data_IF_795067062186
#
_entry.id   IF_795067062186
#
_cell.length_a   1.000
_cell.length_b   1.000
_cell.length_c   1.000
_cell.angle_alpha   90.00
_cell.angle_beta   90.00
_cell.angle_gamma   90.00
#
_symmetry.space_group_name_H-M   'P 1'
#
loop_
_entity.id
_entity.type
_entity.pdbx_description
1 polymer ?
#
# COMPACT_ATOMS: atom_id res chain seq x y z
N UNK A 1 17.19 -0.82 21.57
CA UNK A 1 18.09 0.34 20.56
C UNK A 1 19.23 -0.02 19.68
N UNK A 2 18.68 1.00 18.74
CA UNK A 2 19.49 0.26 17.51
C UNK A 2 21.08 1.25 17.90
N UNK A 3 22.41 0.23 17.80
CA UNK A 3 23.64 0.55 17.94
C UNK A 3 24.43 1.48 16.46
N UNK A 4 23.79 1.31 15.50
CA UNK A 4 23.84 2.01 14.55
C UNK A 4 23.21 3.72 14.38
N UNK A 5 23.80 4.39 14.15
CA UNK A 5 23.40 5.60 13.92
C UNK A 5 23.26 6.55 12.83
N UNK A 6 22.57 5.74 11.91
CA UNK A 6 22.72 6.04 10.43
C UNK A 6 22.56 7.94 10.07
N UNK A 7 23.53 7.98 9.19
CA UNK A 7 23.43 9.59 8.58
C UNK A 7 23.53 11.13 9.62
N UNK A 8 23.94 10.38 11.33
CA UNK A 8 24.06 11.23 12.23
C UNK A 8 25.30 11.94 12.18
N UNK A 9 25.54 13.31 12.46
CA UNK A 9 26.94 13.83 11.67
C UNK A 9 27.64 13.95 13.52
N UNK A 10 26.49 14.10 14.62
CA UNK A 10 27.12 14.36 15.54
C UNK A 10 26.31 13.82 16.65
N UNK A 11 27.28 13.07 17.53
CA UNK A 11 26.51 11.89 18.78
C UNK A 11 25.90 13.03 19.72
N UNK A 12 24.81 12.85 20.71
CA UNK A 12 24.99 13.32 21.67
C UNK A 12 24.92 12.19 23.21
N UNK A 13 25.47 11.06 22.86
CA UNK A 13 25.57 10.28 23.45
C UNK A 13 26.60 8.84 22.78
N UNK A 14 27.29 8.34 23.92
CA UNK A 14 27.76 7.23 23.05
C UNK A 14 26.48 6.12 22.37
N UNK A 15 27.00 5.68 21.03
CA UNK A 15 26.09 5.16 19.95
C UNK A 15 25.51 3.38 20.94
N UNK A 16 26.33 2.63 21.47
CA UNK A 16 26.16 1.42 22.00
C UNK A 16 25.79 1.39 23.56
N UNK A 17 24.07 1.59 23.83
CA UNK A 17 23.81 1.20 25.33
C UNK A 17 23.40 0.02 25.64
N UNK A 18 22.50 -1.06 24.56
CA UNK A 18 22.58 -2.26 25.33
C UNK A 18 23.26 -3.03 25.07
N UNK A 19 22.86 -4.27 26.01
CA UNK A 19 24.05 -4.89 26.33
C UNK A 19 23.19 -6.53 26.12
N UNK A 20 23.78 -7.35 25.81
CA UNK A 20 23.27 -8.71 26.49
C UNK A 20 24.21 -10.03 26.87
N UNK A 21 24.08 -10.57 27.75
CA UNK A 21 24.54 -11.63 28.20
C UNK A 21 23.71 -12.66 28.57
N UNK A 22 24.28 -14.10 28.28
CA UNK A 22 23.97 -15.32 28.27
C UNK A 22 23.70 -15.83 29.89
N UNK A 23 22.93 -16.25 30.06
CA UNK A 23 22.74 -16.62 31.35
C UNK A 23 23.06 -17.95 31.66
N UNK A 24 24.34 -18.35 31.48
CA UNK A 24 25.30 -19.66 31.91
C UNK A 24 25.08 -20.09 33.33
N UNK A 25 24.93 -19.60 34.21
CA UNK A 25 25.18 -19.98 36.02
C UNK A 25 24.36 -19.41 36.42
N UNK A 26 23.56 -20.21 37.93
CA UNK A 26 22.52 -19.88 38.67
C UNK A 26 22.76 -18.27 39.61
N UNK A 27 24.33 -17.74 39.13
CA UNK A 27 24.22 -16.31 39.60
C UNK A 27 25.26 -15.75 38.48
N UNK A 28 25.22 -14.16 37.97
CA UNK A 28 25.47 -13.44 37.26
C UNK A 28 25.49 -12.23 37.92
N UNK A 29 26.93 -11.47 37.60
CA UNK A 29 26.92 -9.77 37.93
C UNK A 29 26.72 -9.36 36.31
N UNK A 30 25.74 -8.64 36.28
CA UNK A 30 25.47 -7.71 34.62
C UNK A 30 25.74 -6.08 35.01
N UNK A 31 26.00 -5.50 34.09
CA UNK A 31 26.36 -4.07 34.10
C UNK A 31 26.24 -2.91 32.83
N UNK A 32 25.60 -2.33 33.06
CA UNK A 32 25.45 -1.15 31.89
C UNK A 32 25.68 0.35 32.55
N UNK A 33 26.80 0.70 31.92
CA UNK A 33 27.31 2.38 31.92
C UNK A 33 26.05 3.27 32.15
N UNK A 34 24.87 3.31 31.29
CA UNK A 34 24.02 4.11 30.96
C UNK A 34 22.74 3.73 32.16
N UNK A 35 23.09 2.20 32.81
CA UNK A 35 21.60 2.45 33.15
C UNK A 35 20.80 1.41 31.90
N UNK A 36 19.31 1.34 32.72
CA UNK A 36 18.23 0.92 31.60
C UNK A 36 17.56 -0.13 31.99
N UNK A 37 15.81 -0.70 31.11
CA UNK A 37 15.32 -1.49 31.93
C UNK A 37 16.34 -2.60 31.59
N UNK A 38 15.81 -3.81 32.53
CA UNK A 38 16.77 -5.30 32.40
C UNK A 38 15.53 -6.12 32.10
N UNK A 39 15.89 -7.03 31.07
CA UNK A 39 14.94 -7.79 29.98
C UNK A 39 15.64 -8.89 30.57
N UNK A 40 14.61 -10.57 30.76
CA UNK A 40 15.26 -11.74 30.44
C UNK A 40 14.43 -12.22 29.52
N UNK A 41 15.46 -12.45 28.64
CA UNK A 41 15.11 -13.22 26.95
C UNK A 41 15.25 -15.04 27.06
N UNK A 42 13.71 -15.47 26.94
CA UNK A 42 13.47 -16.90 27.10
C UNK A 42 13.07 -17.30 25.21
N UNK A 43 14.14 -18.39 24.82
CA UNK A 43 14.40 -18.47 23.30
C UNK A 43 12.54 -18.92 23.39
N UNK A 44 11.97 -18.67 21.72
CA UNK A 44 10.77 -19.25 21.41
C UNK A 44 11.23 -20.52 21.69
N UNK A 45 9.85 -21.67 21.76
CA UNK A 45 9.78 -22.64 22.04
C UNK A 45 10.57 -23.62 22.86
N UNK A 46 11.29 -22.73 24.37
CA UNK A 46 11.78 -22.76 25.12
C UNK A 46 10.84 -23.92 25.86
N UNK A 47 11.34 -24.93 26.69
CA UNK A 47 10.64 -26.07 28.03
C UNK A 47 10.92 -26.12 28.80
N UNK A 48 11.77 -25.11 29.39
CA UNK A 48 12.28 -24.90 30.79
C UNK A 48 10.90 -25.00 32.13
N UNK A 49 10.12 -24.49 31.87
CA UNK A 49 9.01 -24.71 32.90
C UNK A 49 8.87 -23.17 33.36
N UNK A 50 8.39 -23.26 34.72
CA UNK A 50 8.42 -21.86 35.73
C UNK A 50 9.83 -22.11 36.86
N UNK A 51 10.50 -20.79 36.30
CA UNK A 51 11.37 -20.58 37.44
C UNK A 51 11.29 -19.30 37.91
N UNK A 52 12.04 -19.12 39.39
CA UNK A 52 11.95 -17.51 40.03
C UNK A 52 13.47 -17.16 39.49
N UNK A 53 13.59 -15.67 39.27
CA UNK A 53 14.79 -14.84 38.97
C UNK A 53 14.84 -13.42 40.07
N UNK A 54 16.07 -13.56 40.92
CA UNK A 54 16.32 -12.32 41.97
C UNK A 54 17.22 -11.42 41.22
N UNK A 55 16.55 -10.25 41.06
CA UNK A 55 17.25 -9.17 40.45
C UNK A 55 17.45 -8.52 41.97
N UNK A 56 18.50 -7.95 41.90
CA UNK A 56 19.50 -7.55 43.44
C UNK A 56 20.44 -6.33 42.74
N UNK A 57 20.14 -4.89 43.63
CA UNK A 57 20.94 -3.79 43.61
C UNK A 57 19.96 -3.07 42.32
N UNK A 58 19.02 -2.58 41.67
CA UNK A 58 17.94 -2.55 40.97
C UNK A 58 17.19 -2.19 41.81
N UNK A 59 16.29 -1.24 40.98
CA UNK A 59 15.49 -0.36 41.37
C UNK A 59 14.11 -0.62 40.60
N UNK A 60 12.90 -0.54 41.33
CA UNK A 60 11.49 -1.05 40.44
C UNK A 60 11.48 0.47 39.11
N UNK A 61 10.75 -0.32 38.24
CA UNK A 61 10.42 0.81 36.79
C UNK A 61 8.87 1.00 37.41
N UNK A 62 8.30 1.95 37.13
CA UNK A 62 6.77 1.96 36.88
C UNK A 62 6.46 1.48 35.70
N UNK A 63 5.32 0.59 35.98
CA UNK A 63 5.00 -0.34 35.07
C UNK A 63 3.43 -0.47 35.32
N UNK A 64 2.91 -0.35 34.12
CA UNK A 64 1.22 -0.56 34.00
C UNK A 64 1.27 -1.74 32.81
N UNK A 65 0.34 -3.00 33.39
CA UNK A 65 0.12 -4.14 31.95
C UNK A 65 -1.76 -3.92 32.32
N UNK A 66 -2.38 -3.79 31.01
CA UNK A 66 -3.70 -3.28 30.87
C UNK A 66 -4.12 -4.36 31.23
N UNK A 67 -5.56 -4.33 32.21
CA UNK A 67 -5.92 -5.95 32.06
C UNK A 67 -5.22 -6.93 33.42
N UNK A 68 -3.80 -6.27 34.23
CA UNK A 68 -3.86 -6.96 35.28
C UNK A 68 -3.13 -5.94 36.17
N UNK A 69 -2.61 -4.65 36.00
CA UNK A 69 -2.38 -3.71 36.94
C UNK A 69 -3.81 -3.30 37.53
N UNK A 70 -3.85 -3.70 38.93
CA UNK A 70 -4.73 -2.80 39.76
C UNK A 70 -4.25 -1.01 39.70
N UNK A 71 -5.54 0.09 39.01
CA UNK A 71 -5.27 1.41 38.76
C UNK A 71 -5.04 2.16 40.15
N UNK A 72 -5.62 1.58 41.17
CA UNK A 72 -5.19 2.34 42.82
C UNK A 72 -4.01 2.08 42.65
N UNK A 73 -3.68 0.92 42.93
CA UNK A 73 -1.93 0.74 43.02
C UNK A 73 -1.21 1.55 42.07
N UNK A 74 -1.08 1.62 40.89
CA UNK A 74 -0.74 2.39 39.76
C UNK A 74 -0.92 3.75 40.04
N UNK A 75 -2.08 4.13 40.70
CA UNK A 75 -1.93 5.93 41.30
C UNK A 75 -1.46 6.36 42.70
N UNK A 76 -1.06 5.01 43.35
CA UNK A 76 -0.56 5.49 44.44
C UNK A 76 0.67 4.92 45.12
N UNK A 77 0.99 4.25 43.91
CA UNK A 77 2.51 3.48 44.21
C UNK A 77 3.60 3.60 42.89
N UNK A 78 3.23 2.95 41.58
CA UNK A 78 3.65 1.67 40.36
C UNK A 78 4.16 2.97 39.78
N UNK A 79 3.66 4.30 39.37
CA UNK A 79 4.10 5.13 38.86
C UNK A 79 4.54 6.22 39.05
N UNK A 80 5.36 5.80 40.51
CA UNK A 80 5.90 6.60 41.43
C UNK A 80 7.41 5.48 41.61
N UNK A 81 7.55 4.97 40.96
CA UNK A 81 8.87 4.27 41.20
C UNK A 81 9.69 4.47 40.57
N UNK A 82 10.75 4.62 41.36
CA UNK A 82 11.78 5.32 41.39
C UNK A 82 12.95 5.25 39.63
N UNK A 83 12.52 3.86 39.31
CA UNK A 83 13.47 3.97 37.82
C UNK A 83 12.92 5.47 36.74
N UNK A 84 14.08 5.39 36.00
CA UNK A 84 13.80 6.80 35.00
C UNK A 84 13.18 6.39 33.66
N UNK A 85 12.91 4.95 33.35
CA UNK A 85 12.67 4.39 32.21
C UNK A 85 11.16 3.77 33.04
N UNK A 86 10.10 3.32 32.46
CA UNK A 86 8.92 2.90 32.57
C UNK A 86 8.23 2.64 31.08
N UNK A 87 7.38 1.15 31.56
CA UNK A 87 6.54 0.53 30.60
C UNK A 87 4.89 0.71 30.73
N UNK A 88 4.56 1.32 29.73
CA UNK A 88 2.70 1.17 29.97
C UNK A 88 2.60 0.25 28.69
N UNK A 89 1.54 -1.07 28.96
CA UNK A 89 1.54 -1.94 27.59
C UNK A 89 0.33 -2.83 28.08
N UNK A 90 -0.17 -3.38 26.89
CA UNK A 90 -1.49 -4.73 26.67
C UNK A 90 -1.12 -5.73 26.42
N UNK A 91 -1.65 -6.23 25.46
CA UNK A 91 -1.25 -7.75 25.20
C UNK A 91 -0.75 -7.29 23.48
N UNK A 92 -1.08 -6.28 23.00
CA UNK A 92 -0.89 -6.50 21.94
C UNK A 92 0.53 -4.78 21.25
N UNK A 93 0.61 -3.62 22.59
CA UNK A 93 1.26 -3.11 22.28
C UNK A 93 2.30 -2.38 23.25
N UNK A 94 3.32 -2.15 23.56
CA UNK A 94 4.00 -1.88 24.82
C UNK A 94 4.94 -0.49 24.29
N UNK A 95 4.44 0.74 25.19
CA UNK A 95 5.20 1.78 25.44
C UNK A 95 6.46 2.10 26.36
N UNK A 96 7.34 1.80 25.99
CA UNK A 96 8.45 2.12 27.00
C UNK A 96 9.12 3.51 26.57
N UNK A 97 9.19 4.29 27.61
CA UNK A 97 9.23 5.71 27.89
C UNK A 97 10.02 6.50 28.94
N UNK A 98 10.53 7.72 28.88
CA UNK A 98 10.93 8.01 29.63
C UNK A 98 10.04 8.09 31.28
N UNK A 99 10.57 7.73 32.57
CA UNK A 99 9.34 7.53 33.82
C UNK A 99 8.43 9.23 34.24
N UNK A 100 9.13 10.08 33.79
CA UNK A 100 9.23 11.51 34.24
C UNK A 100 7.32 11.52 33.71
N UNK A 101 7.70 11.05 32.27
CA UNK A 101 6.19 11.40 31.34
C UNK A 101 5.01 11.08 32.06
N UNK A 102 4.86 9.75 32.55
CA UNK A 102 4.06 9.08 33.15
C UNK A 102 3.77 9.55 34.38
N UNK A 103 4.28 10.22 35.27
CA UNK A 103 3.97 10.26 36.67
C UNK A 103 2.90 10.58 37.02
N UNK A 104 2.43 11.46 36.07
CA UNK A 104 0.49 12.49 36.10
C UNK A 104 -0.33 11.58 34.92
N UNK A 105 0.14 10.20 34.51
CA UNK A 105 -1.17 9.45 34.11
C UNK A 105 -2.27 8.49 34.93
N UNK A 106 -3.11 9.33 35.42
CA UNK A 106 -4.38 9.13 35.73
C UNK A 106 -5.28 8.04 34.76
N UNK A 107 -5.15 7.96 34.27
CA UNK A 107 -5.97 6.67 32.76
C UNK A 107 -5.09 5.91 31.56
N UNK A 108 -3.99 5.06 32.61
CA UNK A 108 -3.44 4.39 31.40
C UNK A 108 -4.43 3.19 30.67
N UNK A 109 -5.65 2.51 31.52
CA UNK A 109 -6.60 2.07 30.67
C UNK A 109 -6.74 2.37 29.35
N UNK A 110 -7.59 3.79 28.92
CA UNK A 110 -8.07 3.91 28.73
C UNK A 110 -7.10 4.41 26.79
N UNK A 111 -5.88 5.00 27.82
CA UNK A 111 -4.65 5.15 26.59
C UNK A 111 -3.98 3.60 25.94
N UNK A 112 -4.43 2.66 26.86
CA UNK A 112 -3.77 1.10 25.96
C UNK A 112 -5.05 0.73 25.14
N UNK A 113 -6.20 1.03 25.78
CA UNK A 113 -7.68 0.74 25.09
C UNK A 113 -7.18 1.13 23.32
N UNK A 114 -6.97 2.60 23.55
CA UNK A 114 -6.79 3.63 22.03
C UNK A 114 -5.73 2.74 21.14
N UNK A 115 -4.99 2.37 21.57
CA UNK A 115 -3.17 1.82 21.31
C UNK A 115 -3.48 0.37 20.34
N UNK A 116 -4.68 -0.18 21.65
CA UNK A 116 -4.98 -1.46 21.36
C UNK A 116 -6.21 -1.71 19.67
N UNK A 117 -6.84 -0.44 19.94
CA UNK A 117 -8.16 0.14 19.14
C UNK A 117 -6.74 0.61 17.14
N UNK A 118 -6.35 1.03 17.76
CA UNK A 118 -5.62 1.88 16.70
C UNK A 118 -4.58 0.24 15.81
N UNK A 119 -3.98 -0.27 17.10
CA UNK A 119 -2.97 -1.31 16.01
C UNK A 119 -4.18 -2.66 15.75
N UNK A 120 -5.20 -2.75 16.01
CA UNK A 120 -6.62 -3.50 15.34
C UNK A 120 -6.91 -3.04 13.89
N UNK A 121 -7.21 -1.86 13.76
CA UNK A 121 -7.54 -1.37 12.72
C UNK A 121 -6.13 -1.32 11.58
N UNK A 122 -5.27 -1.44 11.79
CA UNK A 122 -4.19 -1.66 11.10
C UNK A 122 -3.97 -3.33 10.90
N UNK A 123 -4.03 -4.00 11.52
CA UNK A 123 -4.08 -5.07 11.58
C UNK A 123 -5.37 -5.45 10.39
N UNK A 124 -6.39 -4.67 10.72
CA UNK A 124 -7.93 -4.66 9.57
C UNK A 124 -7.35 -4.73 8.19
N UNK A 125 -6.67 -3.09 7.91
CA UNK A 125 -6.39 -2.60 6.96
C UNK A 125 -5.33 -3.58 6.36
N UNK A 126 -4.10 -4.02 6.76
CA UNK A 126 -3.37 -4.87 6.13
C UNK A 126 -4.07 -6.20 5.92
N UNK A 127 -5.20 -6.28 6.09
CA UNK A 127 -5.56 -7.95 6.04
C UNK A 127 -4.75 -9.25 7.12
N UNK A 128 -3.96 -8.95 7.49
CA UNK A 128 -3.26 -9.82 8.50
C UNK A 128 -2.66 -9.61 9.86
N UNK A 129 -2.41 -9.96 10.44
CA UNK A 129 -1.85 -9.89 12.05
C UNK A 129 0.27 -10.57 11.35
N UNK A 130 0.75 -9.32 11.61
CA UNK A 130 2.35 -9.46 11.17
C UNK A 130 2.97 -10.32 11.67
N UNK A 131 2.99 -10.20 13.13
CA UNK A 131 3.82 -11.44 13.91
C UNK A 131 3.25 -11.70 14.94
N UNK A 132 3.14 -12.67 15.56
CA UNK A 132 2.77 -13.52 16.75
C UNK A 132 3.77 -12.66 18.01
N UNK A 133 3.78 -11.85 18.12
CA UNK A 133 4.64 -11.16 19.23
C UNK A 133 3.72 -9.13 19.24
N UNK A 134 3.71 -9.16 21.14
CA UNK A 134 3.88 -7.83 21.44
C UNK A 134 4.58 -6.46 20.79
N UNK A 135 4.02 -6.01 20.00
CA UNK A 135 4.57 -4.04 19.43
C UNK A 135 4.84 -3.66 20.34
N UNK A 136 5.95 -3.01 20.12
CA UNK A 136 6.50 -2.59 20.96
C UNK A 136 7.20 -1.01 20.57
N UNK A 137 7.45 0.07 21.31
CA UNK A 137 8.02 1.61 20.76
C UNK A 137 8.94 1.91 22.02
N UNK A 138 9.86 2.45 21.43
CA UNK A 138 11.14 2.71 22.77
C UNK A 138 11.27 3.96 22.22
N UNK A 139 11.04 5.26 22.96
CA UNK A 139 11.55 6.43 23.24
C UNK A 139 12.69 6.58 23.84
N UNK A 140 13.05 7.71 23.03
CA UNK A 140 15.06 8.26 23.23
C UNK A 140 15.77 9.59 23.18
N UNK A 141 16.49 10.18 23.37
CA UNK A 141 16.73 10.89 22.74
C UNK A 141 18.17 11.12 21.63
N UNK A 142 18.04 9.84 21.58
CA UNK A 142 18.82 9.72 20.35
C UNK A 142 18.51 8.66 19.70
N UNK A 143 18.12 8.48 18.51
CA UNK A 143 17.70 7.10 17.69
C UNK A 143 18.68 7.22 16.77
N UNK A 144 18.29 5.44 16.11
CA UNK A 144 19.52 5.64 14.53
C UNK A 144 19.25 6.64 12.99
N UNK A 145 17.48 6.62 12.98
CA UNK A 145 17.51 7.20 11.81
C UNK A 145 16.14 8.19 12.24
N UNK A 146 15.79 9.60 11.60
CA UNK A 146 14.77 10.37 11.61
C UNK A 146 14.60 10.30 12.75
N UNK A 147 12.83 10.71 12.92
CA UNK A 147 12.49 11.61 13.84
C UNK A 147 11.98 10.09 14.62
N UNK A 148 11.74 8.96 13.72
CA UNK A 148 10.74 7.78 13.99
C UNK A 148 11.36 6.71 13.15
N UNK A 149 11.37 5.33 13.54
CA UNK A 149 11.86 4.44 12.57
C UNK A 149 11.42 2.87 13.02
N UNK A 150 10.88 2.39 11.84
CA UNK A 150 10.23 1.03 12.36
C UNK A 150 11.24 -0.12 12.68
N UNK A 151 10.89 -1.24 13.22
CA UNK A 151 11.38 -2.41 13.56
C UNK A 151 11.33 -2.58 15.18
N UNK A 152 12.14 -3.53 15.66
CA UNK A 152 11.32 -4.16 17.33
C UNK A 152 12.71 -3.91 17.90
N UNK A 153 12.30 -3.02 18.51
CA UNK A 153 11.54 -2.52 19.13
C UNK A 153 10.96 -1.31 18.17
N UNK A 154 10.53 -0.62 17.30
CA UNK A 154 10.14 0.63 16.93
C UNK A 154 11.09 1.67 17.74
N UNK A 155 11.08 2.60 17.43
CA UNK A 155 12.21 3.71 17.51
C UNK A 155 11.61 5.13 17.70
N UNK A 156 11.20 6.08 18.43
CA UNK A 156 10.84 7.51 18.57
C UNK A 156 11.71 8.20 19.47
N UNK A 157 11.60 9.69 18.68
CA UNK A 157 12.33 10.87 19.65
C UNK A 157 11.62 10.84 21.07
N UNK A 158 12.20 10.98 22.30
CA UNK A 158 11.76 11.49 23.48
C UNK A 158 10.82 12.69 23.08
N UNK A 159 10.83 13.71 22.54
CA UNK A 159 9.74 14.75 22.38
C UNK A 159 8.40 14.53 21.84
N UNK A 160 8.35 13.17 21.67
CA UNK A 160 6.89 12.71 21.29
C UNK A 160 5.97 12.03 22.44
N UNK A 161 6.85 11.71 23.22
CA UNK A 161 6.28 11.18 24.46
C UNK A 161 4.84 11.89 24.72
N UNK A 162 5.09 13.22 25.33
CA UNK A 162 3.85 14.12 26.26
C UNK A 162 2.11 13.61 24.93
N UNK A 163 2.71 13.73 23.48
CA UNK A 163 1.75 13.19 22.95
C UNK A 163 0.91 12.42 23.07
N UNK A 164 1.74 11.33 22.74
CA UNK A 164 2.03 9.46 22.50
C UNK A 164 0.77 8.91 23.58
N UNK A 165 0.87 9.57 25.39
CA UNK A 165 1.16 8.88 26.29
C UNK A 165 -0.63 9.89 26.70
N UNK A 166 -1.17 10.67 25.91
CA UNK A 166 -1.94 11.55 26.23
C UNK A 166 -3.14 11.00 25.12
N UNK A 167 -4.01 10.41 25.77
CA UNK A 167 -5.25 9.77 25.41
C UNK A 167 -6.04 10.98 24.70
N UNK A 168 -6.34 11.71 25.34
CA UNK A 168 -6.85 12.91 24.88
C UNK A 168 -6.49 13.60 23.68
N UNK A 169 -5.07 13.96 23.71
CA UNK A 169 -4.01 14.30 22.83
C UNK A 169 -4.28 13.34 21.06
N UNK A 170 -4.28 12.20 21.59
CA UNK A 170 -4.24 11.13 20.41
C UNK A 170 -5.08 10.93 19.80
N UNK A 171 -6.42 11.07 20.70
CA UNK A 171 -7.90 11.22 19.97
C UNK A 171 -8.49 12.40 19.41
N UNK A 172 -7.64 13.54 19.42
CA UNK A 172 -8.13 14.56 18.80
C UNK A 172 -7.46 14.75 18.11
N UNK A 173 -6.13 14.60 17.80
CA UNK A 173 -4.97 14.74 16.64
C UNK A 173 -4.03 13.64 15.96
N UNK A 174 -4.11 12.63 16.81
CA UNK A 174 -3.49 11.52 15.89
C UNK A 174 -2.05 11.62 16.32
N UNK A 175 -1.50 10.59 15.82
CA UNK A 175 0.09 11.37 15.63
C UNK A 175 0.18 9.94 14.03
N UNK A 176 0.76 10.94 13.16
CA UNK A 176 0.72 10.60 11.91
C UNK A 176 2.21 9.52 11.87
N UNK A 177 3.44 10.11 12.27
CA UNK A 177 4.66 9.21 12.74
C UNK A 177 4.64 8.23 13.43
N UNK A 178 4.02 7.75 14.15
CA UNK A 178 3.46 6.33 15.14
C UNK A 178 2.87 5.48 13.78
N UNK A 179 1.69 5.93 13.74
CA UNK A 179 1.19 5.31 12.98
C UNK A 179 2.03 4.80 11.15
N UNK A 180 2.66 5.83 10.92
CA UNK A 180 3.75 5.56 9.36
C UNK A 180 4.49 4.27 10.09
N UNK A 181 5.10 4.74 11.01
CA UNK A 181 6.18 3.58 11.60
C UNK A 181 5.52 1.82 12.07
N UNK A 182 4.26 2.29 12.68
CA UNK A 182 3.60 0.81 12.52
C UNK A 182 2.82 0.65 11.50
N UNK A 183 2.99 1.34 10.38
CA UNK A 183 2.57 0.73 9.09
C UNK A 183 3.82 0.17 8.49
N UNK A 184 4.48 0.49 8.51
CA UNK A 184 6.42 0.20 8.15
C UNK A 184 6.34 -1.37 8.69
N UNK A 185 5.96 -1.78 9.87
CA UNK A 185 6.12 -3.02 10.91
C UNK A 185 5.18 -4.14 9.73
N UNK A 186 3.76 -3.82 9.21
CA UNK A 186 2.97 -4.40 8.70
C UNK A 186 3.15 -4.66 7.46
N UNK A 187 4.08 -3.80 6.65
CA UNK A 187 4.30 -4.18 4.93
C UNK A 187 4.58 -5.23 5.16
N UNK A 188 4.35 -5.87 4.03
CA UNK A 188 4.94 -7.11 3.33
C UNK A 188 5.72 -7.26 2.01
N UNK A 189 6.96 -7.38 1.44
CA UNK A 189 7.49 -6.45 0.40
C UNK A 189 7.01 -7.09 -1.01
N UNK A 190 6.49 -8.06 -1.02
CA UNK A 190 5.60 -8.72 -2.29
C UNK A 190 3.97 -8.14 -2.73
N UNK A 191 3.62 -7.39 -2.09
CA UNK A 191 2.84 -6.43 -1.42
C UNK A 191 3.40 -4.91 -1.74
N UNK A 192 4.49 -4.84 -1.86
CA UNK A 192 4.86 -3.05 -1.48
C UNK A 192 5.60 -2.73 -2.75
N UNK A 193 5.03 -2.23 -4.03
CA UNK A 193 5.81 -1.78 -5.27
C UNK A 193 7.17 -1.22 -5.05
N UNK A 194 8.04 -1.34 -6.08
CA UNK A 194 8.99 -0.69 -6.62
C UNK A 194 8.85 1.05 -5.87
N UNK A 195 9.70 1.11 -5.29
CA UNK A 195 9.73 3.09 -4.89
C UNK A 195 8.60 3.08 -4.13
N UNK A 196 7.55 1.93 -3.64
CA UNK A 196 6.67 2.71 -2.44
C UNK A 196 6.54 2.38 -0.82
N UNK A 197 7.90 1.95 -0.56
CA UNK A 197 8.45 1.72 0.91
C UNK A 197 7.58 2.56 1.62
N UNK A 198 7.96 3.91 1.74
CA UNK A 198 7.10 5.09 2.21
C UNK A 198 5.86 5.16 1.89
N UNK A 199 5.27 4.68 1.08
CA UNK A 199 3.62 4.63 0.57
C UNK A 199 3.11 3.85 1.12
N UNK A 200 3.40 2.58 1.16
CA UNK A 200 2.70 1.61 1.82
C UNK A 200 2.53 1.67 3.33
N UNK A 201 3.39 2.51 4.04
CA UNK A 201 2.94 2.31 5.48
C UNK A 201 2.09 3.97 5.86
N UNK A 202 2.49 4.89 4.55
CA UNK A 202 1.04 5.67 4.62
C UNK A 202 -0.32 5.20 4.57
N UNK A 203 -0.29 4.13 3.88
CA UNK A 203 -1.94 3.39 4.17
C UNK A 203 -2.26 3.37 5.66
N UNK A 204 -1.40 3.54 6.64
CA UNK A 204 -1.86 2.68 7.79
C UNK A 204 -2.23 4.83 8.33
N UNK A 205 -1.39 5.76 7.87
CA UNK A 205 -1.01 6.89 8.79
C UNK A 205 -2.52 7.63 8.09
N UNK A 206 -2.91 7.27 6.87
CA UNK A 206 -4.00 7.97 6.22
C UNK A 206 -5.12 7.11 6.62
N UNK A 207 -5.58 5.67 7.04
CA UNK A 207 -6.51 5.27 7.38
C UNK A 207 -6.67 5.64 8.90
N UNK A 208 -5.88 5.23 9.63
CA UNK A 208 -5.94 5.76 11.30
C UNK A 208 -6.62 7.38 11.26
N UNK A 209 -5.57 8.70 10.98
CA UNK A 209 -5.76 9.74 10.63
C UNK A 209 -7.59 9.93 10.46
N UNK A 210 -7.62 9.38 9.29
CA UNK A 210 -9.20 9.66 9.11
C UNK A 210 -10.25 9.11 9.52
N UNK A 211 -10.19 7.69 9.77
CA UNK A 211 -10.92 6.37 10.52
C UNK A 211 -11.10 6.80 12.45
N UNK A 212 -10.10 6.80 12.47
CA UNK A 212 -9.97 6.81 14.32
C UNK A 212 -9.54 8.11 14.75
N UNK A 213 -9.03 8.80 14.10
CA UNK A 213 -9.04 10.20 14.66
C UNK A 213 -10.62 11.53 13.86
N UNK A 214 -10.52 11.33 13.24
CA UNK A 214 -11.31 11.49 12.05
C UNK A 214 -10.29 13.23 11.36
N UNK A 215 -9.37 13.00 11.10
CA UNK A 215 -8.73 14.44 10.53
C UNK A 215 -8.09 13.59 9.44
N UNK A 216 -7.34 15.22 8.90
CA UNK A 216 -6.54 14.78 7.12
C UNK A 216 -5.18 14.03 7.54
N UNK A 217 -4.75 14.87 8.77
CA UNK A 217 -3.33 14.84 9.06
C UNK A 217 -1.91 15.12 8.10
N UNK A 218 -1.90 14.78 7.61
CA UNK A 218 -0.40 15.42 6.85
C UNK A 218 -0.76 15.89 5.57
N UNK A 219 -0.03 17.33 5.43
CA UNK A 219 -0.65 18.42 4.56
C UNK A 219 -0.57 17.81 3.18
N UNK A 220 0.42 17.01 2.90
CA UNK A 220 0.63 15.86 1.72
C UNK A 220 -0.68 15.10 0.98
N UNK A 221 -1.73 14.93 1.69
CA UNK A 221 -2.89 14.78 1.45
C UNK A 221 -4.36 15.76 0.97
N UNK A 222 -3.77 17.04 1.20
CA UNK A 222 -4.26 18.29 1.09
C UNK A 222 -4.86 17.97 -0.61
N UNK A 223 -6.29 18.24 -0.51
CA UNK A 223 -6.45 18.19 -2.51
C UNK A 223 -5.86 18.88 -3.12
N UNK A 224 -5.29 20.61 -3.00
CA UNK A 224 -4.69 21.13 -3.44
C UNK A 224 -3.27 20.66 -3.66
N UNK A 225 -2.78 20.07 -3.23
CA UNK A 225 -0.96 19.59 -3.17
C UNK A 225 -0.84 18.01 -3.52
N UNK A 226 -2.22 17.45 -3.36
CA UNK A 226 -2.64 16.05 -4.81
C UNK A 226 -2.91 16.79 -5.93
N UNK A 227 -3.73 18.20 -6.49
CA UNK A 227 -4.19 17.92 -7.54
C UNK A 227 -2.42 18.70 -8.36
N UNK A 228 -1.95 19.50 -7.67
CA UNK A 228 -0.37 20.43 -8.56
C UNK A 228 -0.01 19.29 -8.67
N UNK A 229 0.96 17.79 -8.16
CA UNK A 229 1.36 17.02 -7.91
C UNK A 229 1.14 15.91 -9.20
N UNK A 230 -0.04 15.54 -9.16
CA UNK A 230 -1.23 14.66 -10.08
C UNK A 230 -0.31 15.65 -11.63
N UNK A 231 -0.80 16.90 -11.91
CA UNK A 231 -0.37 17.90 -12.80
C UNK A 231 0.80 17.70 -13.38
N UNK A 232 1.89 17.67 -12.42
CA UNK A 232 3.51 18.03 -12.71
C UNK A 232 3.71 16.68 -13.23
N UNK A 233 3.33 15.56 -12.83
CA UNK A 233 3.76 14.44 -12.94
C UNK A 233 3.02 13.79 -14.30
N UNK A 234 2.01 13.99 -14.39
CA UNK A 234 1.43 13.84 -15.84
C UNK A 234 1.72 14.21 -17.19
N UNK A 235 1.93 16.04 -17.02
CA UNK A 235 2.74 16.60 -17.66
C UNK A 235 4.21 15.86 -17.71
N UNK A 236 4.81 15.36 -16.94
CA UNK A 236 6.07 14.97 -17.15
C UNK A 236 5.89 13.26 -18.02
N UNK A 237 4.93 13.40 -18.37
CA UNK A 237 4.20 11.80 -19.22
C UNK A 237 4.47 10.85 -18.16
N UNK A 238 3.75 10.81 -17.22
CA UNK A 238 3.71 9.58 -16.28
C UNK A 238 4.61 8.42 -16.09
N UNK A 239 6.05 9.14 -15.60
CA UNK A 239 7.29 8.06 -15.64
C UNK A 239 7.22 7.29 -14.25
N UNK A 240 7.40 6.20 -14.68
CA UNK A 240 6.91 5.01 -13.52
C UNK A 240 8.49 5.56 -12.53
N UNK A 241 9.32 5.98 -13.23
CA UNK A 241 10.69 6.10 -12.13
C UNK A 241 10.66 7.74 -10.95
N UNK A 242 9.61 7.98 -11.19
CA UNK A 242 9.46 9.79 -10.85
C UNK A 242 8.06 9.22 -9.76
N UNK A 243 7.33 8.10 -10.13
CA UNK A 243 6.38 7.60 -9.00
C UNK A 243 6.70 7.28 -7.65
N UNK A 244 6.65 7.80 -7.04
CA UNK A 244 7.61 7.83 -5.39
C UNK A 244 6.44 8.19 -4.86
N UNK A 245 6.37 7.84 -3.39
CA UNK A 245 5.74 8.25 -2.25
C UNK A 245 4.52 8.61 -2.27
N UNK A 246 4.03 10.16 -2.60
CA UNK A 246 3.20 11.28 -2.30
C UNK A 246 2.26 10.96 -3.49
N UNK A 247 3.07 10.91 -5.20
CA UNK A 247 2.24 10.62 -6.32
C UNK A 247 1.89 9.18 -6.31
N UNK A 248 2.45 8.27 -5.41
CA UNK A 248 2.05 6.52 -5.86
C UNK A 248 1.17 6.68 -4.65
N UNK A 249 1.07 7.12 -3.83
CA UNK A 249 -0.25 7.57 -2.60
C UNK A 249 -1.52 7.58 -3.47
N UNK A 250 -1.22 8.69 -3.99
CA UNK A 250 -2.40 9.85 -4.67
C UNK A 250 -2.99 8.45 -5.74
N UNK A 251 -2.17 7.78 -6.37
CA UNK A 251 -2.76 6.35 -7.52
C UNK A 251 -3.60 5.62 -6.31
N UNK A 252 -3.20 5.61 -4.82
CA UNK A 252 -3.96 4.60 -4.46
C UNK A 252 -5.75 5.21 -3.33
N UNK A 253 -5.26 6.63 -3.13
CA UNK A 253 -6.37 7.15 -2.77
C UNK A 253 -7.20 7.67 -3.72
N UNK A 254 -7.21 7.61 -5.15
CA UNK A 254 -8.50 7.90 -6.16
C UNK A 254 -8.66 6.35 -5.77
N UNK A 255 -8.40 5.29 -6.06
CA UNK A 255 -9.24 4.29 -5.34
C UNK A 255 -10.27 4.21 -4.32
N UNK A 256 -9.26 4.36 -3.45
CA UNK A 256 -10.02 4.43 -2.08
C UNK A 256 -11.22 5.20 -2.19
N UNK A 257 -11.10 6.45 -2.36
CA UNK A 257 -11.88 7.31 -2.63
C UNK A 257 -13.83 6.94 -3.89
N UNK A 258 -13.28 6.27 -4.29
CA UNK A 258 -13.94 5.66 -5.11
C UNK A 258 -14.73 4.21 -4.62
N UNK A 259 -14.24 3.71 -3.92
CA UNK A 259 -14.74 2.57 -3.05
C UNK A 259 -14.23 1.96 -2.22
N UNK A 260 -13.66 2.99 -1.19
CA UNK A 260 -13.57 2.89 0.24
C UNK A 260 -12.33 1.89 0.42
N UNK A 261 -11.71 1.61 1.96
CA UNK A 261 -10.36 1.01 2.16
C UNK A 261 -10.78 -0.30 1.90
N UNK A 262 -12.23 -1.24 1.76
CA UNK A 262 -12.36 -2.35 1.90
C UNK A 262 -11.65 -3.55 0.64
N UNK A 263 -11.46 -2.40 -0.85
CA UNK A 263 -11.03 -2.93 -1.84
C UNK A 263 -9.51 -2.93 -1.72
N UNK A 264 -8.57 -2.03 -0.83
CA UNK A 264 -7.17 -2.38 -0.58
C UNK A 264 -6.66 -2.96 0.38
N UNK A 265 -7.66 -3.80 1.56
CA UNK A 265 -7.80 -4.40 2.25
C UNK A 265 -8.17 -6.01 1.58
N UNK A 266 -8.86 -6.17 0.38
CA UNK A 266 -9.13 -7.11 -0.21
C UNK A 266 -7.92 -7.72 -1.20
N UNK A 267 -7.44 -6.28 -1.94
CA UNK A 267 -6.64 -7.06 -2.53
C UNK A 267 -5.33 -7.27 -1.77
N UNK A 268 -4.48 -6.56 -1.17
CA UNK A 268 -4.03 -7.06 0.22
C UNK A 268 -3.45 -8.13 0.74
N UNK A 269 -5.13 -8.57 1.48
CA UNK A 269 -4.82 -9.95 1.79
C UNK A 269 -4.68 -11.02 0.99
N UNK A 270 -5.51 -10.94 -0.55
CA UNK A 270 -4.80 -12.09 -1.44
C UNK A 270 -3.47 -12.72 -1.34
N UNK A 271 -2.25 -11.66 -1.25
CA UNK A 271 -0.86 -11.77 -1.24
C UNK A 271 -0.59 -12.84 -0.03
N UNK A 272 -1.33 -12.81 1.46
CA UNK A 272 -0.92 -13.55 2.15
C UNK A 272 -1.72 -15.72 2.09
N UNK A 273 -2.31 -15.44 0.89
CA UNK A 273 -2.70 -16.53 0.43
C UNK A 273 -2.02 -17.30 -0.78
N UNK A 274 -1.36 -16.51 -0.87
CA UNK A 274 -0.75 -17.08 -2.65
C UNK A 274 0.22 -18.36 -1.73
N UNK A 275 0.32 -19.35 -2.69
CA UNK A 275 1.19 -20.28 -2.76
C UNK A 275 2.84 -19.29 -3.16
N UNK A 276 3.88 -20.57 -2.15
CA UNK A 276 4.70 -19.42 -2.47
C UNK A 276 5.31 -19.74 -4.10
N UNK A 277 4.92 -20.25 -4.63
CA UNK A 277 5.88 -20.30 -6.31
C UNK A 277 4.53 -18.99 -6.85
N UNK A 278 3.60 -18.74 -6.45
CA UNK A 278 2.50 -17.61 -7.26
C UNK A 278 2.94 -15.94 -6.43
N UNK A 279 3.64 -16.59 -5.30
CA UNK A 279 4.13 -14.58 -5.17
C UNK A 279 4.98 -14.15 -5.66
N UNK A 280 4.34 -12.82 -5.90
CA UNK A 280 5.44 -11.92 -6.97
C UNK A 280 7.00 -11.44 -6.68
N UNK A 281 7.96 -11.41 -7.82
CA UNK A 281 8.84 -11.47 -7.19
C UNK A 281 10.03 -10.19 -8.04
N UNK A 282 10.00 -9.29 -7.76
CA UNK A 282 10.66 -7.86 -9.08
C UNK A 282 9.41 -7.48 -9.58
N UNK A 283 9.90 -5.88 -9.74
CA UNK A 283 9.06 -4.76 -10.13
C UNK A 283 7.86 -5.51 -11.09
N UNK A 284 7.99 -5.84 -12.87
CA UNK A 284 6.83 -6.24 -12.99
C UNK A 284 6.13 -7.03 -12.37
N UNK A 285 6.43 -8.10 -12.01
CA UNK A 285 5.87 -9.12 -11.37
C UNK A 285 4.71 -8.55 -10.60
N UNK A 286 5.09 -7.58 -9.63
CA UNK A 286 4.81 -6.79 -8.42
C UNK A 286 3.62 -5.90 -8.97
N UNK A 287 4.05 -5.14 -10.03
CA UNK A 287 2.96 -3.90 -10.35
C UNK A 287 1.74 -4.84 -11.13
N UNK A 288 1.90 -5.96 -11.84
CA UNK A 288 1.00 -6.72 -12.68
C UNK A 288 0.07 -7.78 -11.24
N UNK A 289 0.82 -7.87 -10.48
CA UNK A 289 -0.25 -8.76 -9.19
C UNK A 289 -1.10 -7.88 -8.56
N UNK A 290 -0.37 -6.76 -8.33
CA UNK A 290 -1.13 -5.51 -7.71
C UNK A 290 -2.88 -5.36 -8.71
N UNK A 291 -2.39 -4.68 -9.76
CA UNK A 291 -3.31 -4.77 -10.95
C UNK A 291 -4.65 -5.68 -10.52
N UNK A 292 -3.83 -7.02 -10.50
CA UNK A 292 -4.87 -7.76 -11.16
C UNK A 292 -6.05 -8.24 -9.82
N UNK A 293 -5.29 -8.00 -8.59
CA UNK A 293 -5.82 -8.42 -7.08
C UNK A 293 -6.84 -6.81 -7.11
N UNK A 294 -6.13 -6.09 -6.94
CA UNK A 294 -7.23 -4.66 -6.94
C UNK A 294 -8.37 -4.31 -8.01
N UNK A 295 -8.29 -5.17 -9.20
CA UNK A 295 -9.59 -5.33 -10.10
C UNK A 295 -10.40 -6.43 -9.72
N UNK A 296 -9.36 -6.96 -9.32
CA UNK A 296 -10.78 -8.70 -8.90
C UNK A 296 -11.60 -7.60 -7.64
N UNK A 297 -10.86 -7.47 -6.60
CA UNK A 297 -11.42 -6.48 -5.66
C UNK A 297 -12.35 -5.67 -5.80
N UNK A 298 -12.21 -4.76 -7.07
CA UNK A 298 -13.23 -3.59 -7.18
C UNK A 298 -14.28 -4.38 -8.28
N UNK A 299 -14.65 -5.65 -8.90
CA UNK A 299 -14.84 -6.05 -9.80
C UNK A 299 -14.95 -5.06 -11.34
N UNK A 300 -13.94 -4.33 -11.79
CA UNK A 300 -13.83 -3.21 -12.67
C UNK A 300 -11.91 -3.85 -13.74
N UNK A 301 -11.86 -3.56 -14.50
CA UNK A 301 -10.84 -3.72 -15.20
C UNK A 301 -9.86 -2.39 -14.54
N UNK A 302 -8.67 -2.23 -13.94
CA UNK A 302 -8.59 -0.98 -13.71
C UNK A 302 -6.47 -0.99 -14.23
N UNK A 303 -6.57 -1.74 -15.66
CA UNK A 303 -5.02 -2.06 -16.41
C UNK A 303 -5.22 -0.55 -16.89
N UNK A 304 -6.26 0.15 -17.83
CA UNK A 304 -6.18 1.80 -18.38
C UNK A 304 -6.08 2.45 -17.50
N UNK A 305 -6.26 2.70 -16.08
CA UNK A 305 -5.89 3.15 -15.05
C UNK A 305 -4.60 3.64 -14.43
N UNK A 306 -3.78 2.18 -14.24
CA UNK A 306 -2.51 1.92 -13.97
C UNK A 306 -1.43 2.08 -14.90
N UNK A 307 -1.99 1.51 -16.38
CA UNK A 307 -1.63 1.89 -17.25
C UNK A 307 -0.92 3.87 -17.78
N UNK A 308 -1.72 4.61 -17.46
CA UNK A 308 -1.99 6.23 -17.61
C UNK A 308 -0.48 6.18 -16.63
N UNK A 309 -0.96 6.26 -14.98
CA UNK A 309 -0.01 6.09 -13.97
C UNK A 309 1.73 5.23 -14.45
N UNK A 310 1.93 4.95 -15.60
CA UNK A 310 3.03 4.31 -16.33
C UNK A 310 3.64 2.90 -15.67
N UNK A 311 2.28 2.34 -15.18
CA UNK A 311 3.10 0.84 -14.63
C UNK A 311 3.35 0.01 -16.07
N UNK A 312 4.12 -1.43 -15.66
CA UNK A 312 4.74 -1.93 -16.27
C UNK A 312 3.65 -2.86 -17.26
N UNK A 313 2.80 -3.24 -17.35
CA UNK A 313 1.44 -3.67 -17.29
C UNK A 313 2.30 -4.89 -18.78
N UNK A 314 2.13 -6.20 -18.54
CA UNK A 314 2.27 -7.07 -19.66
C UNK A 314 0.58 -7.55 -20.07
N UNK A 315 0.47 -8.01 -21.60
CA UNK A 315 -0.31 -8.06 -22.45
C UNK A 315 -1.05 -9.41 -21.37
N UNK A 316 -0.29 -10.63 -20.82
CA UNK A 316 -1.31 -11.45 -19.93
C UNK A 316 -1.94 -10.61 -18.80
N UNK A 317 -1.90 -9.57 -18.09
CA UNK A 317 -2.36 -9.04 -17.59
C UNK A 317 -3.95 -8.18 -18.22
N UNK A 318 -3.53 -7.90 -19.12
CA UNK A 318 -4.92 -7.42 -20.11
C UNK A 318 -5.94 -8.13 -20.55
N UNK A 319 -5.28 -9.33 -20.97
CA UNK A 319 -6.05 -10.87 -21.00
C UNK A 319 -6.97 -11.20 -19.45
N UNK A 320 -5.92 -11.80 -18.80
CA UNK A 320 -6.80 -11.75 -17.47
C UNK A 320 -8.09 -10.82 -17.28
N UNK A 321 -7.98 -9.37 -17.54
CA UNK A 321 -8.86 -8.96 -16.87
C UNK A 321 -10.16 -8.34 -17.66
N UNK A 322 -9.68 -9.03 -19.04
CA UNK A 322 -10.70 -8.96 -20.40
C UNK A 322 -12.60 -9.23 -20.17
N UNK A 323 -12.46 -9.50 -18.99
CA UNK A 323 -13.68 -10.57 -18.59
C UNK A 323 -14.53 -9.34 -17.68
N UNK A 324 -13.84 -8.25 -16.96
CA UNK A 324 -14.03 -7.17 -16.20
C UNK A 324 -14.33 -5.80 -17.14
N UNK A 325 -16.03 -4.86 -16.62
CA UNK A 325 -15.69 -3.93 -17.15
C UNK A 325 -15.11 -2.83 -17.05
N UNK A 326 -13.98 -2.14 -17.55
CA UNK A 326 -13.27 -0.79 -17.47
C UNK A 326 -14.23 -0.19 -16.60
N UNK A 327 -13.21 0.65 -15.46
CA UNK A 327 -13.80 2.11 -14.86
C UNK A 327 -13.51 3.02 -15.59
N UNK A 328 -14.79 3.34 -16.43
CA UNK A 328 -14.93 4.61 -17.57
C UNK A 328 -15.17 6.20 -16.39
N UNK A 329 -15.38 5.85 -15.89
CA UNK A 329 -15.63 6.97 -14.63
C UNK A 329 -14.55 7.31 -13.97
N UNK A 330 -13.55 6.86 -13.96
CA UNK A 330 -11.78 7.55 -14.09
C UNK A 330 -11.95 8.79 -13.46
N UNK A 331 -11.94 9.60 -12.56
CA UNK A 331 -12.02 11.16 -12.55
C UNK A 331 -10.48 11.51 -13.40
N UNK A 332 -9.46 10.92 -13.25
CA UNK A 332 -8.45 11.38 -14.30
C UNK A 332 -8.48 11.81 -15.56
N UNK A 333 -9.23 10.60 -15.86
CA UNK A 333 -9.42 10.45 -17.43
C UNK A 333 -10.27 11.89 -18.04
N UNK A 334 -9.87 12.64 -19.65
CA UNK A 334 -9.57 13.34 -19.81
C UNK A 334 -9.40 14.64 -19.21
N UNK A 335 -8.77 14.69 -17.85
CA UNK A 335 -8.66 15.96 -17.44
C UNK A 335 -6.67 15.51 -17.27
N UNK A 336 -6.29 15.00 -17.01
CA UNK A 336 -4.72 14.67 -17.08
C UNK A 336 -4.30 13.52 -18.15
N UNK A 337 -5.15 12.74 -18.92
CA UNK A 337 -4.87 12.06 -19.34
C UNK A 337 -5.79 11.50 -20.64
N UNK A 338 -5.76 11.38 -21.85
CA UNK A 338 -6.60 10.64 -23.37
C UNK A 338 -6.46 8.78 -23.15
N UNK A 339 -7.63 8.30 -23.56
CA UNK A 339 -7.84 6.85 -23.87
C UNK A 339 -7.96 6.73 -24.99
N UNK A 340 -7.81 5.85 -25.31
CA UNK A 340 -8.08 5.15 -26.62
C UNK A 340 -9.25 4.07 -26.71
N UNK A 341 -10.37 4.58 -27.18
CA UNK A 341 -11.72 3.29 -27.28
C UNK A 341 -11.66 2.01 -26.86
N UNK A 342 -12.37 1.40 -26.25
CA UNK A 342 -12.45 -0.05 -25.69
C UNK A 342 -13.42 -0.11 -26.56
N UNK A 343 -13.00 -1.30 -27.29
CA UNK A 343 -14.27 -1.69 -28.07
C UNK A 343 -14.25 -3.61 -27.41
N UNK A 344 -15.56 -3.92 -27.72
CA UNK A 344 -15.86 -5.35 -27.40
C UNK A 344 -16.53 -5.70 -28.58
N UNK A 345 -16.94 -7.41 -28.52
CA UNK A 345 -17.72 -7.91 -29.11
C UNK A 345 -17.58 -8.12 -30.74
N UNK A 346 -16.30 -8.47 -31.31
CA UNK A 346 -15.72 -7.48 -32.57
C UNK A 346 -16.14 -9.00 -33.24
N UNK A 347 -17.23 -8.73 -34.61
CA UNK A 347 -17.33 -10.06 -35.43
C UNK A 347 -17.76 -9.42 -36.39
N UNK A 348 -18.28 -10.27 -37.41
CA UNK A 348 -18.71 -10.04 -38.69
C UNK A 348 -20.45 -9.95 -38.98
N UNK A 349 -21.45 -9.84 -39.51
CA UNK A 349 -22.65 -10.13 -40.22
C UNK A 349 -22.45 -9.75 -41.78
N UNK A 350 -23.95 -9.94 -42.26
CA UNK A 350 -24.27 -9.66 -43.71
C UNK A 350 -23.50 -10.00 -44.72
N UNK A 351 -22.57 -11.58 -44.45
CA UNK A 351 -21.45 -11.89 -45.49
C UNK A 351 -21.80 -12.44 -46.61
N UNK A 352 -21.67 -12.43 -47.38
CA UNK A 352 -21.51 -12.34 -48.84
C UNK A 352 -20.43 -12.77 -49.84
N UNK A 353 -20.39 -12.94 -50.50
CA UNK A 353 -18.95 -13.32 -51.54
C UNK A 353 -18.54 -11.84 -52.23
N UNK A 354 -18.93 -10.64 -51.68
CA UNK A 354 -18.57 -9.81 -52.03
C UNK A 354 -18.24 -8.61 -50.89
N UNK A 355 -18.94 -8.67 -49.99
CA UNK A 355 -19.04 -7.88 -48.90
C UNK A 355 -19.12 -8.56 -47.79
N UNK A 356 -19.04 -7.89 -46.50
CA UNK A 356 -19.20 -7.88 -44.90
C UNK A 356 -19.50 -6.52 -44.47
N UNK A 357 -20.51 -6.52 -43.11
CA UNK A 357 -20.49 -5.98 -42.42
C UNK A 357 -19.92 -6.24 -41.21
N UNK A 358 -18.64 -5.94 -40.63
CA UNK A 358 -17.46 -5.76 -39.23
C UNK A 358 -18.61 -4.80 -38.37
N UNK A 359 -19.08 -5.41 -37.20
CA UNK A 359 -19.89 -4.63 -36.39
C UNK A 359 -18.84 -5.21 -34.85
N UNK A 360 -19.32 -4.10 -33.98
CA UNK A 360 -18.77 -4.03 -32.20
C UNK A 360 -19.00 -3.74 -31.14
N UNK A 361 -19.00 -3.54 -30.36
CA UNK A 361 -19.67 -2.32 -29.19
C UNK A 361 -18.68 -2.06 -28.85
N UNK A 362 -18.92 -0.38 -28.55
CA UNK A 362 -17.72 0.29 -28.42
C UNK A 362 -18.54 0.92 -26.61
N UNK A 363 -17.37 0.05 -25.76
CA UNK A 363 -17.92 0.23 -24.63
C UNK A 363 -17.48 1.42 -23.98
N UNK A 364 -16.36 2.07 -24.53
CA UNK A 364 -15.97 3.31 -24.05
C UNK A 364 -15.17 4.15 -25.23
N UNK A 365 -15.55 5.16 -25.85
CA UNK A 365 -15.12 6.20 -26.84
C UNK A 365 -13.48 6.99 -26.95
N UNK A 366 -13.16 6.80 -25.94
CA UNK A 366 -12.16 7.23 -25.47
C UNK A 366 -11.86 8.80 -26.09
N UNK A 367 -10.90 9.11 -25.77
CA UNK A 367 -10.37 10.77 -25.74
C UNK A 367 -10.24 11.14 -27.25
N UNK A 368 -10.75 11.99 -27.96
CA UNK A 368 -10.46 12.18 -29.39
C UNK A 368 -10.16 11.37 -30.35
N UNK A 369 -10.88 9.86 -29.94
CA UNK A 369 -10.12 8.73 -31.11
C UNK A 369 -10.92 8.79 -32.12
N UNK A 370 -10.13 8.34 -33.17
CA UNK A 370 -10.71 7.97 -34.63
C UNK A 370 -10.41 6.13 -34.74
N UNK A 371 -11.94 5.62 -34.78
CA UNK A 371 -11.75 4.32 -35.83
C UNK A 371 -10.88 3.93 -37.08
N UNK A 372 -10.54 2.96 -37.40
CA UNK A 372 -10.26 2.63 -38.36
C UNK A 372 -10.06 0.76 -38.48
N UNK A 373 -10.76 0.45 -39.35
CA UNK A 373 -11.04 -1.42 -39.94
C UNK A 373 -9.78 -1.41 -40.81
N UNK A 374 -8.89 -2.36 -40.60
CA UNK A 374 -7.49 -3.07 -41.20
C UNK A 374 -8.35 -4.47 -41.92
N UNK A 375 -8.20 -4.43 -43.15
CA UNK A 375 -8.27 -6.22 -43.37
C UNK A 375 -7.44 -6.50 -44.50
N UNK A 376 -7.45 -8.04 -44.85
CA UNK A 376 -6.70 -8.59 -45.49
C UNK A 376 -6.39 -10.17 -45.84
N UNK A 377 -5.81 -11.04 -46.75
CA UNK A 377 -5.66 -12.60 -46.64
C UNK A 377 -4.83 -12.69 -45.51
N UNK A 378 -3.97 -11.81 -44.64
CA UNK A 378 -2.80 -12.59 -43.82
C UNK A 378 -3.25 -11.08 -42.72
N UNK A 379 -3.06 -11.89 -41.64
CA UNK A 379 -3.13 -10.89 -40.47
C UNK A 379 -1.71 -10.09 -40.43
N UNK A 380 -1.68 -8.92 -40.74
CA UNK A 380 -0.54 -7.75 -40.23
C UNK A 380 -0.48 -7.23 -38.93
N UNK A 381 -0.44 -8.05 -38.35
CA UNK A 381 -0.66 -7.69 -36.47
C UNK A 381 -0.92 -5.87 -36.17
N UNK A 382 -0.54 -5.29 -35.53
CA UNK A 382 -0.49 -4.07 -35.27
C UNK A 382 0.21 -2.80 -36.15
N UNK A 383 0.62 -3.14 -36.73
CA UNK A 383 1.25 -2.74 -38.19
C UNK A 383 0.13 -2.08 -39.73
N UNK A 384 -0.05 -0.91 -39.64
CA UNK A 384 -1.58 -0.13 -40.34
C UNK A 384 -0.80 -0.24 -41.76
N UNK A 385 0.92 0.38 -41.65
CA UNK A 385 1.38 0.16 -43.14
C UNK A 385 1.08 -0.90 -44.10
N UNK A 386 0.94 -2.14 -42.59
CA UNK A 386 1.20 -2.73 -44.04
C UNK A 386 -0.01 -4.07 -44.63
N UNK A 387 -1.36 -3.29 -44.06
CA UNK A 387 -2.48 -4.12 -44.23
C UNK A 387 -3.26 -3.39 -45.52
N UNK A 388 -3.28 -4.41 -46.76
CA UNK A 388 -4.00 -3.60 -48.01
C UNK A 388 -5.06 -3.01 -48.13
N UNK A 389 -6.11 -3.63 -47.05
CA UNK A 389 -6.87 -2.51 -47.26
C UNK A 389 -7.53 -1.80 -45.67
N UNK A 390 -8.51 -1.01 -45.99
CA UNK A 390 -8.66 0.09 -44.71
C UNK A 390 -9.62 0.78 -44.86
N UNK A 391 -10.72 1.27 -43.73
CA UNK A 391 -12.25 1.40 -44.20
C UNK A 391 -11.82 2.12 -42.84
N UNK A 392 -12.28 4.11 -43.02
CA UNK A 392 -12.33 4.67 -41.84
C UNK A 392 -13.60 4.82 -40.97
N UNK A 393 -13.77 4.59 -39.85
CA UNK A 393 -15.32 4.36 -38.49
C UNK A 393 -15.77 5.01 -38.15
N UNK A 394 -14.81 6.78 -38.44
CA UNK A 394 -14.98 7.33 -37.65
C UNK A 394 -14.93 8.07 -35.96
N UNK A 395 -15.55 8.49 -35.72
CA UNK A 395 -15.18 8.74 -34.12
C UNK A 395 -16.20 7.95 -33.18
N UNK A 396 -15.72 7.24 -32.70
CA UNK A 396 -16.52 6.15 -32.03
C UNK A 396 -17.40 6.69 -31.16
N UNK A 397 -19.06 6.09 -30.83
CA UNK A 397 -20.10 6.67 -30.00
C UNK A 397 -20.20 5.42 -28.79
N UNK A 398 -20.31 5.27 -27.90
CA UNK A 398 -20.71 4.06 -26.90
C UNK A 398 -21.82 3.26 -27.36
N UNK A 399 -22.07 2.53 -27.47
CA UNK A 399 -22.67 1.41 -28.05
C UNK A 399 -22.53 0.83 -29.52
N UNK A 400 -23.46 0.05 -30.21
CA UNK A 400 -23.19 -0.79 -31.24
C UNK A 400 -22.37 0.29 -32.56
N UNK A 401 -21.19 -0.10 -33.29
CA UNK A 401 -20.90 0.35 -33.83
C UNK A 401 -20.44 -0.79 -34.83
N UNK A 402 -20.38 -0.11 -36.63
CA UNK A 402 -20.25 -1.04 -37.69
C UNK A 402 -19.52 -0.56 -38.86
N UNK A 403 -18.77 -0.66 -39.85
CA UNK A 403 -18.18 -0.45 -40.47
C UNK A 403 -18.63 -1.78 -42.20
N UNK A 404 -18.98 -1.63 -43.20
CA UNK A 404 -18.36 -2.12 -44.48
C UNK A 404 -17.81 -2.55 -44.81
N UNK A 405 -16.85 -4.57 -45.03
CA UNK A 405 -15.48 -4.03 -45.84
C UNK A 405 -16.29 -4.83 -47.15
N UNK A 406 -14.95 -4.66 -47.93
CA UNK A 406 -15.33 -5.32 -49.41
C UNK A 406 -14.25 -6.63 -50.03
N UNK A 407 -14.56 -7.66 -50.22
CA UNK A 407 -13.66 -8.93 -50.56
C UNK A 407 -13.63 -8.49 -52.17
N UNK A 408 -12.22 -9.00 -52.39
CA UNK A 408 -11.70 -9.06 -54.07
C UNK A 408 -11.63 -10.75 -54.58
N UNK A 409 -11.56 -11.86 -53.41
CA UNK A 409 -12.18 -12.92 -53.88
C UNK A 409 -12.98 -13.79 -52.86
N UNK A 410 -12.64 -14.75 -53.10
CA UNK A 410 -13.62 -16.16 -51.94
C UNK A 410 -12.47 -16.85 -50.88
N UNK A 411 -11.58 -16.28 -50.90
CA UNK A 411 -10.37 -15.99 -49.98
C UNK A 411 -10.70 -15.98 -48.47
N UNK A 412 -10.18 -16.12 -47.61
CA UNK A 412 -10.84 -15.85 -46.09
C UNK A 412 -9.42 -14.54 -45.77
N UNK A 413 -10.53 -13.52 -44.93
CA UNK A 413 -9.71 -12.59 -44.54
C UNK A 413 -9.65 -12.57 -43.00
N UNK A 414 -8.97 -11.49 -42.87
CA UNK A 414 -8.59 -11.38 -40.79
C UNK A 414 -8.59 -10.13 -40.97
N UNK A 415 -9.39 -9.31 -39.68
CA UNK A 415 -9.71 -8.08 -40.05
C UNK A 415 -9.49 -7.60 -38.36
N UNK A 416 -8.76 -6.26 -38.38
CA UNK A 416 -8.13 -5.89 -36.83
C UNK A 416 -9.51 -4.39 -37.11
N UNK A 417 -9.61 -3.85 -35.77
CA UNK A 417 -9.64 -2.39 -35.55
C UNK A 417 -8.81 -1.98 -34.78
N UNK A 418 -8.30 -0.88 -35.39
CA UNK A 418 -7.56 0.54 -34.64
C UNK A 418 -8.10 1.61 -34.07
N UNK A 419 -7.99 1.79 -32.83
CA UNK A 419 -8.58 3.07 -32.35
C UNK A 419 -7.21 3.91 -32.50
N UNK A 420 -7.10 5.06 -32.60
CA UNK A 420 -5.96 5.86 -32.21
C UNK A 420 -6.74 7.58 -31.93
N UNK A 421 -5.88 8.12 -30.60
CA UNK A 421 -5.77 9.89 -30.45
C UNK A 421 -4.37 9.97 -30.67
N UNK A 422 -4.15 11.17 -29.81
CA UNK A 422 -3.07 11.49 -29.14
C UNK A 422 -2.27 11.11 -28.54
N UNK A 423 -2.75 10.06 -27.55
CA UNK A 423 -1.68 9.03 -27.03
C UNK A 423 -0.72 8.00 -27.09
N UNK A 424 -1.59 7.42 -28.86
CA UNK A 424 -1.21 5.96 -29.75
C UNK A 424 -2.38 5.29 -30.14
N UNK A 425 -2.08 4.48 -30.37
CA UNK A 425 -3.12 3.48 -30.82
C UNK A 425 -3.79 1.60 -30.24
N UNK A 426 -4.32 1.78 -30.10
CA UNK A 426 -4.98 0.23 -29.52
C UNK A 426 -5.55 -0.86 -30.85
N UNK A 427 -5.32 -1.65 -30.68
CA UNK A 427 -5.40 -2.59 -31.67
C UNK A 427 -6.12 -3.69 -31.44
N UNK A 428 -7.93 -4.21 -31.70
CA UNK A 428 -8.45 -5.00 -31.25
C UNK A 428 -8.91 -5.88 -32.53
N UNK A 429 -8.96 -7.53 -32.40
CA UNK A 429 -8.69 -8.49 -32.96
C UNK A 429 -7.74 -8.95 -32.75
N UNK A 430 -7.64 -10.23 -34.02
CA UNK A 430 -7.72 -10.84 -35.32
C UNK A 430 -9.47 -11.26 -35.19
N UNK A 431 -9.85 -10.65 -36.42
CA UNK A 431 -11.37 -11.66 -36.32
C UNK A 431 -11.14 -12.38 -37.44
N UNK A 432 -11.66 -13.91 -38.07
CA UNK A 432 -11.74 -13.65 -39.40
C UNK A 432 -13.08 -14.30 -39.62
N UNK A 433 -12.99 -13.46 -41.32
CA UNK A 433 -14.44 -13.81 -42.23
C UNK A 433 -13.81 -14.32 -43.59
N UNK A 434 -14.89 -15.35 -44.08
CA UNK A 434 -14.42 -16.02 -45.22
C UNK A 434 -15.78 -15.89 -46.28
N UNK A 435 -15.80 -15.20 -47.14
CA UNK A 435 -16.69 -15.08 -48.31
C UNK A 435 -17.67 -16.14 -48.39
N UNK A 436 -18.92 -16.12 -48.33
CA UNK A 436 -20.03 -17.04 -48.75
C UNK A 436 -20.42 -16.96 -50.45
#
# INVERSE_FOLDING_TARGET
>A
HSDSLWGKSQLHRHPQISRWWYVDNTTMQVGNAFGGPIYIGIQAGSTLGEFDITVSNAVKAPRYIHGETDIFQWLQQYRHDPAPWAEIGSDQFILTVPSHEIRDLDNPQDLMDWWDQALGMEHELYGYMPWPRVERAVFDAQISAGWMHSGYPFMAHDLSVAGVVNVSYMSENGDWGMFHELGHNHQWMPSTLPGTTETGCNFASVYLMEDLVGVEGHGAVDPEQRAARMESYFEDGSNISNWSVWIALDTYLIIKEEWGWGVITEALSVYYTLPAAEVPSGGTEEFNAWVLHLSNATGYNLAPYHAAWGFPLTQATYDALEHLPVWVDDPLRGEYYAYDAILRNLTTTNVTSSTADVIWDVYDNGTNTTLTVYYGQTDMGNNSQLWPYSVSAGTPQVGPGSAGISFADDTTYYVRIMASNEEGEAWFGPISVTPN
#
